data_IF_993738124285
#
_entry.id   IF_993738124285
#
_cell.length_a   1.000
_cell.length_b   1.000
_cell.length_c   1.000
_cell.angle_alpha   90.00
_cell.angle_beta   90.00
_cell.angle_gamma   90.00
#
_symmetry.space_group_name_H-M   'P 1'
#
loop_
_entity.id
_entity.type
_entity.pdbx_description
1 polymer ?
#
# COMPACT_ATOMS: atom_id res chain seq x y z
N UNK A 1 -31.64 -26.18 4.99
CA UNK A 1 -30.93 -24.87 4.76
C UNK A 1 -31.02 -23.93 6.38
N UNK A 2 -29.70 -23.67 7.07
CA UNK A 2 -29.55 -22.47 8.32
C UNK A 2 -30.27 -21.28 7.87
N UNK A 3 -30.95 -20.64 9.14
CA UNK A 3 -31.12 -19.04 8.67
C UNK A 3 -30.16 -18.32 8.50
N UNK A 4 -28.74 -19.09 8.64
CA UNK A 4 -27.77 -18.02 8.52
C UNK A 4 -27.44 -17.94 6.39
N UNK A 5 -27.37 -19.23 6.35
CA UNK A 5 -27.44 -19.48 5.08
C UNK A 5 -28.23 -18.75 4.06
N UNK A 6 -29.39 -18.09 4.53
CA UNK A 6 -30.17 -17.60 4.05
C UNK A 6 -29.79 -16.09 4.20
N UNK A 7 -29.82 -15.99 5.13
CA UNK A 7 -28.99 -14.17 4.93
C UNK A 7 -27.71 -13.90 4.61
N UNK A 8 -26.72 -14.95 4.46
CA UNK A 8 -25.26 -14.95 3.86
C UNK A 8 -25.96 -14.83 2.24
N UNK A 9 -26.71 -15.64 1.99
CA UNK A 9 -27.10 -15.58 0.10
C UNK A 9 -28.01 -14.11 -0.21
N UNK A 10 -28.82 -13.81 0.51
CA UNK A 10 -29.14 -12.22 0.68
C UNK A 10 -28.37 -11.17 0.57
N UNK A 11 -27.11 -11.45 1.31
CA UNK A 11 -26.11 -10.05 1.45
C UNK A 11 -25.66 -10.11 0.05
N UNK A 12 -25.10 -11.37 -0.39
CA UNK A 12 -24.72 -11.54 -1.36
C UNK A 12 -25.19 -11.17 -2.82
N UNK A 13 -26.02 -11.30 -2.81
CA UNK A 13 -27.25 -10.74 -3.92
C UNK A 13 -27.94 -9.25 -3.76
N UNK A 14 -27.43 -8.59 -2.66
CA UNK A 14 -27.26 -6.83 -2.24
C UNK A 14 -26.13 -6.60 -3.09
N UNK A 15 -25.00 -7.51 -2.54
CA UNK A 15 -23.23 -6.96 -3.08
C UNK A 15 -23.05 -7.29 -4.55
N UNK A 16 -23.93 -8.46 -5.17
CA UNK A 16 -23.83 -8.50 -6.62
C UNK A 16 -24.69 -6.82 -7.67
N UNK A 17 -25.98 -6.63 -6.64
CA UNK A 17 -26.53 -5.73 -7.37
C UNK A 17 -25.70 -4.40 -7.16
N UNK A 18 -25.01 -4.11 -5.78
CA UNK A 18 -24.40 -3.14 -5.50
C UNK A 18 -22.78 -2.83 -7.06
N UNK A 19 -22.54 -4.14 -6.91
CA UNK A 19 -21.12 -4.20 -8.16
C UNK A 19 -21.69 -3.80 -9.85
N UNK A 20 -23.45 -4.71 -9.65
CA UNK A 20 -23.65 -4.33 -10.82
C UNK A 20 -24.37 -2.59 -11.23
N UNK A 21 -24.74 -2.03 -9.86
CA UNK A 21 -24.86 -0.51 -10.41
C UNK A 21 -23.54 0.13 -10.40
N UNK A 22 -22.51 -0.22 -9.36
CA UNK A 22 -21.00 0.85 -9.73
C UNK A 22 -20.98 0.56 -11.15
N UNK A 23 -20.97 -0.87 -12.05
CA UNK A 23 -20.38 -1.04 -13.39
C UNK A 23 -21.48 -0.26 -14.34
N UNK A 24 -22.57 0.00 -13.88
CA UNK A 24 -23.18 0.96 -14.98
C UNK A 24 -23.46 2.08 -14.33
N UNK A 25 -23.21 2.72 -13.44
CA UNK A 25 -23.07 3.79 -12.86
C UNK A 25 -21.43 4.54 -13.75
N UNK A 26 -20.91 3.94 -14.21
CA UNK A 26 -19.12 4.79 -15.01
C UNK A 26 -18.56 4.76 -13.46
N UNK A 27 -18.39 3.64 -12.41
CA UNK A 27 -17.95 3.92 -11.38
C UNK A 27 -17.89 4.50 -10.40
N UNK A 28 -19.24 5.03 -10.08
CA UNK A 28 -20.25 6.40 -9.14
C UNK A 28 -20.11 5.81 -8.04
N UNK A 29 -19.96 6.18 -6.68
CA UNK A 29 -20.36 4.97 -5.79
C UNK A 29 -22.13 6.31 -5.42
N UNK A 30 -22.18 7.50 -5.55
CA UNK A 30 -23.10 8.06 -5.11
C UNK A 30 -23.90 7.62 -5.71
N UNK A 31 -24.03 7.08 -7.08
CA UNK A 31 -25.41 6.47 -7.76
C UNK A 31 -26.04 5.44 -6.95
N UNK A 32 -24.99 4.40 -6.41
CA UNK A 32 -25.59 3.31 -5.40
C UNK A 32 -25.45 3.56 -4.25
N UNK A 33 -25.61 4.60 -3.68
CA UNK A 33 -25.76 4.84 -2.02
C UNK A 33 -26.57 4.35 -1.51
N UNK A 34 -27.65 4.01 -2.29
CA UNK A 34 -28.84 3.21 -1.37
C UNK A 34 -28.52 1.57 -0.68
N UNK A 35 -27.49 0.96 -1.76
CA UNK A 35 -27.08 -0.06 -1.72
C UNK A 35 -25.73 -0.69 -0.24
N UNK A 36 -25.38 1.20 0.42
CA UNK A 36 -24.15 1.04 1.57
C UNK A 36 -25.17 0.75 2.78
N UNK A 37 -25.94 1.28 3.24
CA UNK A 37 -26.26 0.74 4.83
C UNK A 37 -26.90 -0.30 4.78
N UNK A 38 -27.37 -1.44 3.21
CA UNK A 38 -27.72 -2.37 3.18
C UNK A 38 -26.46 -3.30 3.73
N UNK A 39 -25.40 -3.16 2.81
CA UNK A 39 -23.90 -3.77 2.78
C UNK A 39 -23.39 -3.65 4.23
N UNK A 40 -23.93 -2.65 4.73
CA UNK A 40 -23.59 -2.35 6.61
C UNK A 40 -23.87 -2.71 7.29
N UNK A 41 -25.30 -3.60 7.09
CA UNK A 41 -25.89 -3.92 8.12
C UNK A 41 -25.46 -5.67 7.81
N UNK A 42 -25.25 -5.97 6.48
CA UNK A 42 -24.65 -7.56 6.59
C UNK A 42 -22.98 -7.29 6.97
N UNK A 43 -22.17 -6.68 7.06
CA UNK A 43 -20.68 -6.28 7.28
C UNK A 43 -21.30 -6.85 9.11
N UNK A 44 -22.39 -6.05 10.09
CA UNK A 44 -22.42 -6.28 11.34
C UNK A 44 -22.72 -7.73 11.68
N UNK A 45 -24.30 -8.20 10.89
CA UNK A 45 -24.46 -9.40 11.27
C UNK A 45 -23.77 -10.81 10.76
N UNK A 46 -22.85 -10.44 9.72
CA UNK A 46 -22.01 -11.86 9.57
C UNK A 46 -21.12 -11.75 9.75
N UNK A 47 -20.26 -10.42 10.40
CA UNK A 47 -18.94 -10.24 10.57
C UNK A 47 -17.92 -10.55 9.39
N UNK A 48 -18.12 -9.84 8.13
CA UNK A 48 -17.34 -9.97 6.95
C UNK A 48 -17.73 -8.29 6.56
N UNK A 49 -16.53 -8.39 5.67
CA UNK A 49 -16.32 -6.80 5.16
C UNK A 49 -16.48 -7.02 3.63
N UNK A 50 -17.47 -5.71 3.19
CA UNK A 50 -17.92 -5.79 1.93
C UNK A 50 -16.97 -4.57 0.98
N UNK A 51 -15.51 -4.10 1.50
CA UNK A 51 -14.50 -3.42 1.16
C UNK A 51 -14.94 -1.98 1.06
N UNK A 52 -16.42 -1.23 1.06
CA UNK A 52 -17.11 -0.16 1.03
C UNK A 52 -16.79 0.50 0.77
N UNK A 53 -15.45 1.29 1.87
CA UNK A 53 -14.97 2.51 1.78
C UNK A 53 -13.88 2.16 1.16
N UNK A 54 -13.31 1.23 1.19
CA UNK A 54 -11.65 1.29 -0.08
C UNK A 54 -12.73 1.40 -1.22
N UNK A 55 -13.53 0.98 -1.66
CA UNK A 55 -13.80 0.85 -3.04
C UNK A 55 -14.62 2.62 -3.16
N UNK A 56 -15.07 2.97 -2.26
CA UNK A 56 -15.87 4.30 -2.32
C UNK A 56 -14.29 5.20 -2.26
N UNK A 57 -13.13 5.17 -1.79
CA UNK A 57 -11.85 5.95 -1.27
C UNK A 57 -11.49 5.86 -3.12
N UNK A 58 -11.13 4.58 -3.84
CA UNK A 58 -10.32 3.99 -4.60
C UNK A 58 -11.34 4.58 -5.68
N UNK A 59 -12.37 4.99 -5.92
CA UNK A 59 -13.57 5.08 -7.28
C UNK A 59 -13.32 6.65 -7.30
N UNK A 60 -13.11 8.11 -5.67
CA UNK A 60 -13.19 9.01 -5.47
C UNK A 60 -11.82 9.37 -6.26
N UNK A 61 -10.37 8.79 -5.70
CA UNK A 61 -8.93 8.88 -6.66
C UNK A 61 -9.19 8.71 -7.26
N UNK A 62 -9.82 7.88 -8.19
CA UNK A 62 -9.53 7.48 -9.77
C UNK A 62 -10.16 8.65 -10.45
N UNK A 63 -10.55 9.13 -10.53
CA UNK A 63 -12.00 10.22 -10.83
C UNK A 63 -11.13 11.69 -10.69
N UNK A 64 -9.82 11.81 -9.67
CA UNK A 64 -9.37 12.81 -9.24
C UNK A 64 -7.66 12.60 -8.64
N UNK A 65 -6.70 12.09 -9.35
CA UNK A 65 -5.77 11.10 -8.81
C UNK A 65 -4.89 12.41 -7.94
N UNK A 66 -4.24 11.95 -6.89
CA UNK A 66 -3.55 12.57 -6.13
C UNK A 66 -1.76 12.09 -7.08
N UNK A 67 -1.37 12.68 -6.41
CA UNK A 67 0.46 12.57 -7.24
C UNK A 67 1.29 10.98 -6.73
N UNK A 68 0.25 10.25 -6.20
CA UNK A 68 0.47 9.03 -5.91
C UNK A 68 -0.19 7.89 -6.53
N UNK A 69 -0.77 8.67 -7.57
CA UNK A 69 -1.46 8.03 -8.22
C UNK A 69 -2.54 6.99 -7.67
N UNK A 70 -2.96 7.19 -7.15
CA UNK A 70 -3.88 5.98 -5.83
C UNK A 70 -3.39 4.96 -5.09
N UNK A 71 -2.18 5.12 -5.41
CA UNK A 71 -1.63 3.51 -5.04
C UNK A 71 -1.74 3.01 -3.66
N UNK A 72 -1.96 3.76 -2.58
CA UNK A 72 -2.72 3.30 -1.30
C UNK A 72 -3.91 2.72 -1.55
N UNK A 73 -4.52 4.00 -2.14
CA UNK A 73 -6.40 3.17 -1.99
C UNK A 73 -6.08 1.80 -2.93
N UNK A 74 -5.55 2.00 -4.39
CA UNK A 74 -5.42 0.28 -4.66
C UNK A 74 -5.20 -1.00 -3.72
N UNK A 75 -3.80 -0.31 -3.29
CA UNK A 75 -3.11 -1.22 -1.98
C UNK A 75 -4.46 -2.23 -0.86
N UNK A 76 -5.06 -1.27 -0.43
CA UNK A 76 -6.01 -1.20 0.44
C UNK A 76 -7.08 -1.97 0.25
N UNK A 77 -8.01 -1.64 -1.14
CA UNK A 77 -9.36 -2.49 -1.79
C UNK A 77 -8.39 -3.95 -2.22
N UNK A 78 -7.32 -3.76 -2.74
CA UNK A 78 -6.27 -5.63 -2.96
C UNK A 78 -6.77 -6.53 -1.76
N UNK A 79 -5.79 -5.54 -0.46
CA UNK A 79 -5.89 -6.41 0.59
C UNK A 79 -7.01 -6.75 1.50
N UNK A 80 -8.04 -5.96 1.52
CA UNK A 80 -9.55 -6.02 1.99
C UNK A 80 -10.43 -7.22 1.20
N UNK A 81 -10.33 -7.04 -0.39
CA UNK A 81 -10.98 -8.32 -0.58
C UNK A 81 -10.17 -9.52 -0.82
N UNK A 82 -9.44 -9.35 -0.29
CA UNK A 82 -8.69 -11.17 0.17
C UNK A 82 -9.41 -11.61 1.36
N UNK A 83 -9.67 -12.96 0.39
CA UNK A 83 -10.35 -13.98 1.63
C UNK A 83 -9.23 -14.22 2.81
N UNK A 84 -9.81 -14.08 3.90
CA UNK A 84 -9.21 -14.41 5.02
C UNK A 84 -8.21 -13.32 5.56
N UNK A 85 -8.66 -11.84 5.16
CA UNK A 85 -8.40 -10.75 5.63
C UNK A 85 -7.41 -10.17 4.93
N UNK A 86 -6.83 -9.02 5.43
CA UNK A 86 -5.53 -8.09 4.72
C UNK A 86 -4.48 -9.09 5.16
N UNK A 87 -3.35 -9.17 4.27
CA UNK A 87 -2.12 -9.56 4.74
C UNK A 87 -1.21 -8.28 5.28
N UNK A 88 -1.13 -7.35 4.12
CA UNK A 88 -0.23 -6.09 4.33
C UNK A 88 -1.08 -5.06 5.09
N UNK A 89 -0.63 -4.29 5.83
CA UNK A 89 -1.31 -3.21 6.43
C UNK A 89 -0.42 -2.10 6.38
N UNK A 90 -1.31 -0.63 6.21
CA UNK A 90 -0.75 0.55 6.32
C UNK A 90 -0.70 1.12 7.40
N UNK A 91 0.23 1.44 8.77
CA UNK A 91 0.31 1.53 9.78
C UNK A 91 1.07 3.26 9.82
N UNK A 92 0.91 3.89 10.87
CA UNK A 92 2.18 4.93 11.19
C UNK A 92 2.71 4.61 12.30
N UNK A 93 4.03 5.14 11.46
CA UNK A 93 4.66 4.97 12.84
C UNK A 93 4.69 6.29 13.88
N UNK A 94 6.09 6.45 15.07
CA UNK A 94 5.75 7.25 16.53
C UNK A 94 5.90 8.99 15.89
N UNK A 95 6.29 9.25 14.53
CA UNK A 95 6.40 10.39 14.10
C UNK A 95 4.84 10.73 12.95
N UNK A 96 4.05 9.77 12.99
CA UNK A 96 2.81 9.55 11.65
C UNK A 96 2.80 9.08 10.97
N UNK A 97 4.46 8.94 10.24
CA UNK A 97 4.79 8.76 8.64
C UNK A 97 4.00 7.19 8.51
N UNK A 98 3.58 7.05 7.48
CA UNK A 98 3.04 6.07 7.15
C UNK A 98 3.66 4.94 6.65
N UNK A 99 3.84 3.63 6.74
CA UNK A 99 4.54 2.62 6.76
C UNK A 99 3.86 1.37 6.79
N UNK A 100 4.47 0.42 5.66
CA UNK A 100 4.21 -0.99 5.90
C UNK A 100 3.84 -1.98 6.32
N UNK A 101 3.46 -2.99 6.93
CA UNK A 101 3.54 -4.23 7.88
C UNK A 101 2.50 -5.13 7.33
N UNK A 102 3.16 -6.37 7.81
CA UNK A 102 2.87 -7.85 7.45
C UNK A 102 1.99 -8.20 8.76
N UNK A 103 0.92 -8.67 8.77
CA UNK A 103 0.22 -9.36 9.37
C UNK A 103 0.84 -10.46 10.64
N UNK A 104 1.12 -10.35 11.82
CA UNK A 104 2.20 -11.10 12.67
C UNK A 104 2.03 -12.70 12.36
N UNK A 105 0.60 -12.83 12.59
CA UNK A 105 0.39 -14.10 12.08
C UNK A 105 0.48 -14.70 11.23
N UNK A 106 0.97 -14.15 9.74
CA UNK A 106 0.99 -14.59 8.63
C UNK A 106 2.11 -14.33 8.01
N UNK A 107 3.56 -13.95 8.62
CA UNK A 107 4.65 -13.47 8.55
C UNK A 107 5.59 -14.91 8.39
N UNK A 108 4.75 -15.77 8.80
CA UNK A 108 5.61 -17.06 8.28
C UNK A 108 5.56 -17.14 7.20
N UNK A 109 4.54 -16.91 5.74
CA UNK A 109 4.28 -16.67 4.52
C UNK A 109 5.70 -16.09 3.89
N UNK A 110 6.06 -15.33 4.29
CA UNK A 110 7.25 -14.09 3.54
C UNK A 110 8.71 -14.87 4.40
N UNK A 111 9.07 -14.17 3.31
CA UNK A 111 10.92 -14.48 4.05
C UNK A 111 11.18 -13.04 4.60
N UNK A 112 10.07 -11.95 5.30
CA UNK A 112 10.77 -11.33 6.02
C UNK A 112 11.13 -11.53 7.36
N UNK A 113 12.20 -10.84 7.94
CA UNK A 113 12.28 -11.06 9.42
C UNK A 113 11.53 -10.89 10.73
N UNK A 114 10.54 -9.60 10.12
CA UNK A 114 10.02 -8.77 10.75
C UNK A 114 8.95 -8.47 10.09
N UNK A 115 7.76 -8.22 10.81
CA UNK A 115 6.48 -7.77 10.61
C UNK A 115 6.67 -6.18 9.43
N UNK A 116 7.88 -5.17 10.17
CA UNK A 116 8.12 -3.93 9.73
C UNK A 116 8.37 -4.24 8.16
N UNK A 117 8.02 -3.87 7.30
CA UNK A 117 8.18 -3.83 5.81
C UNK A 117 9.64 -2.57 5.28
N UNK A 118 8.52 -1.39 5.93
CA UNK A 118 9.25 -0.35 5.94
C UNK A 118 8.83 0.80 5.60
N UNK A 119 8.83 2.04 5.13
CA UNK A 119 8.04 3.21 4.86
C UNK A 119 7.35 3.53 3.30
N UNK A 120 5.97 3.54 3.38
CA UNK A 120 5.47 3.80 2.70
C UNK A 120 5.82 4.74 1.26
N UNK A 121 6.75 5.81 1.66
CA UNK A 121 6.81 7.24 1.14
C UNK A 121 8.45 6.22 1.00
N UNK A 122 9.24 7.10 -0.49
CA UNK A 122 9.95 7.60 -0.79
C UNK A 122 10.68 7.97 -0.05
N UNK A 123 12.40 8.09 0.60
CA UNK A 123 13.12 8.95 1.38
C UNK A 123 13.32 10.00 0.44
N UNK A 124 13.37 11.43 0.95
CA UNK A 124 13.27 12.61 0.54
C UNK A 124 15.38 12.92 -0.18
N UNK A 125 15.41 13.15 -1.04
CA UNK A 125 16.94 13.43 -1.41
C UNK A 125 17.52 14.38 -0.41
N UNK A 126 18.83 13.52 0.33
CA UNK A 126 19.28 14.39 0.80
C UNK A 126 20.59 13.75 0.88
N UNK A 127 21.63 14.97 1.02
CA UNK A 127 23.05 15.02 0.62
C UNK A 127 23.78 14.18 1.64
N UNK A 128 23.47 14.56 3.07
CA UNK A 128 24.20 14.15 3.89
C UNK A 128 23.73 12.15 4.11
N UNK A 129 22.30 11.87 3.91
CA UNK A 129 21.80 10.59 3.88
C UNK A 129 23.01 9.49 3.00
N UNK A 130 22.75 10.35 1.47
CA UNK A 130 23.43 9.55 0.44
C UNK A 130 25.05 9.46 0.76
N UNK A 131 25.26 10.05 1.49
CA UNK A 131 27.07 10.26 1.60
C UNK A 131 27.07 9.11 2.66
N UNK A 132 26.27 9.03 3.71
CA UNK A 132 26.30 7.93 4.77
C UNK A 132 25.93 6.84 4.32
N UNK A 133 25.05 6.64 3.55
CA UNK A 133 25.05 4.98 2.64
C UNK A 133 25.86 4.71 1.83
N UNK A 134 26.87 5.50 1.04
CA UNK A 134 27.82 5.65 0.35
C UNK A 134 29.16 4.79 1.60
N UNK A 135 29.23 5.51 2.68
CA UNK A 135 30.69 4.99 3.51
C UNK A 135 29.99 3.69 4.44
N UNK A 136 28.44 3.89 4.55
CA UNK A 136 27.86 2.44 5.02
C UNK A 136 28.60 0.90 3.63
N UNK A 137 28.16 1.31 2.42
CA UNK A 137 28.53 0.52 1.62
C UNK A 137 30.17 0.03 1.19
N UNK A 138 30.78 1.30 1.33
CA UNK A 138 32.02 1.47 1.28
C UNK A 138 32.89 0.30 2.68
N UNK A 139 32.54 0.19 3.86
CA UNK A 139 32.58 -0.44 5.03
C UNK A 139 32.47 -1.66 4.74
N UNK A 140 31.15 -1.91 4.48
CA UNK A 140 30.37 -3.84 3.98
C UNK A 140 31.30 -4.00 2.87
N UNK A 141 31.46 -3.27 1.78
CA UNK A 141 32.10 -4.16 0.50
C UNK A 141 33.55 -4.31 1.49
N UNK A 142 34.35 -3.56 2.31
CA UNK A 142 36.06 -3.82 2.57
C UNK A 142 36.60 -3.35 1.67
N UNK A 143 36.00 -2.14 1.02
CA UNK A 143 36.77 -1.44 -0.64
C UNK A 143 38.03 -0.40 0.03
N UNK A 144 39.37 -1.30 0.27
CA UNK A 144 40.20 -0.55 0.71
C UNK A 144 41.01 0.55 -0.62
N UNK A 145 40.60 0.45 -1.64
CA UNK A 145 41.32 1.29 -2.51
C UNK A 145 39.90 1.92 -3.58
N UNK A 146 38.63 2.17 -3.25
CA UNK A 146 37.53 2.50 -3.82
C UNK A 146 37.72 3.87 -4.60
N UNK A 147 38.48 5.04 -3.66
CA UNK A 147 38.74 6.38 -4.09
C UNK A 147 40.08 6.28 -4.72
N UNK A 148 40.94 5.64 -4.70
CA UNK A 148 42.30 5.48 -5.66
C UNK A 148 42.01 5.62 -6.75
N UNK A 149 42.81 7.16 -7.11
CA UNK A 149 42.91 7.37 -9.09
C UNK A 149 44.33 7.11 -9.26
N UNK A 150 44.80 6.28 -9.97
CA UNK A 150 45.93 5.92 -10.60
C UNK A 150 47.18 6.95 -11.29
N UNK A 151 46.00 7.65 -12.03
CA UNK A 151 46.27 8.76 -12.78
C UNK A 151 45.57 9.41 -13.14
N UNK A 152 45.88 11.08 -13.06
CA UNK A 152 45.12 12.05 -12.95
C UNK A 152 45.51 12.88 -14.25
N UNK A 153 44.65 13.74 -14.99
CA UNK A 153 45.44 14.69 -16.00
C UNK A 153 45.88 15.68 -15.51
N UNK A 154 46.90 16.13 -16.04
CA UNK A 154 47.67 17.50 -15.72
C UNK A 154 46.91 18.41 -16.02
N UNK A 155 46.33 19.07 -14.78
CA UNK A 155 45.98 20.29 -14.97
C UNK A 155 45.94 21.51 -13.72
N UNK A 156 45.85 22.64 -14.36
CA UNK A 156 45.66 24.15 -12.91
C UNK A 156 44.38 23.54 -12.14
N UNK A 157 43.45 22.41 -12.33
CA UNK A 157 41.95 22.50 -11.83
C UNK A 157 41.96 20.85 -10.85
N UNK A 158 41.97 21.17 -9.90
CA UNK A 158 41.74 20.14 -9.27
C UNK A 158 41.08 18.49 -9.25
N UNK A 159 39.87 18.55 -9.96
CA UNK A 159 39.45 17.52 -10.69
C UNK A 159 38.60 18.16 -12.29
N UNK A 160 40.14 17.96 -13.50
CA UNK A 160 40.02 17.85 -14.55
C UNK A 160 38.30 17.29 -15.08
N UNK A 161 37.59 17.82 -16.22
CA UNK A 161 36.37 17.40 -16.44
C UNK A 161 35.27 16.77 -15.33
N UNK A 162 35.50 16.92 -14.44
CA UNK A 162 34.40 16.78 -13.56
C UNK A 162 33.40 17.92 -12.95
#
# INVERSE_FOLDING_TARGET
MTREQHLQASCQSIHSEYKQCLATSNRDPRKCADYVPKLRACEKSLNISYCIDETNNLMKCARRPDASVCSKEFLLMRECNRPGGPHLLLTTDAQGAPRYEVQPQLIKQFTALSPDVGPAEAPVRSKPLMQQTIDQLKQQANAKAFDFVPYAWESLRSSPGK
#
